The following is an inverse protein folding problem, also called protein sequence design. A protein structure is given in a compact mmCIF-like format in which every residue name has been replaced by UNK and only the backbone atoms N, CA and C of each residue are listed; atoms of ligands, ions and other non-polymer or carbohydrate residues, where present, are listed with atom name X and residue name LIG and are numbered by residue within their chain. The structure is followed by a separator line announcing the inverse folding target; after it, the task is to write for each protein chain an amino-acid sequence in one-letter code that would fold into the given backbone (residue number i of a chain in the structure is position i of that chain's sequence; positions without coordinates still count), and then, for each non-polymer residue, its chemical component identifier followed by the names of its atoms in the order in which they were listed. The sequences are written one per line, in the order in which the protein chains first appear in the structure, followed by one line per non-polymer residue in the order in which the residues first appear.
data_IF_404285137659
#
_entry.id   IF_404285137659
#
_cell.length_a   1.000
_cell.length_b   1.000
_cell.length_c   1.000
_cell.angle_alpha   90.00
_cell.angle_beta   90.00
_cell.angle_gamma   90.00
#
_symmetry.space_group_name_H-M   'P 1'
#
loop_
_entity.id
_entity.type
_entity.pdbx_description
1 polymer ?
#
# COMPACT_ATOMS: atom_id res chain seq x y z
N UNK A 1 -2.00 4.32 13.98
CA UNK A 1 -0.78 3.34 13.56
C UNK A 1 -1.47 2.56 12.86
N UNK A 2 -0.80 2.56 11.80
CA UNK A 2 -1.37 1.41 10.44
C UNK A 2 0.06 0.44 10.42
N UNK A 3 -0.67 -0.73 10.90
CA UNK A 3 0.38 -1.84 10.96
C UNK A 3 0.26 -2.63 9.83
N UNK A 4 0.70 -3.59 9.53
CA UNK A 4 0.89 -4.16 8.28
C UNK A 4 1.45 -5.31 9.20
N UNK A 5 0.91 -7.02 8.68
CA UNK A 5 1.10 -7.94 9.46
C UNK A 5 2.11 -8.52 8.85
N UNK A 6 3.07 -9.27 9.17
CA UNK A 6 3.86 -10.15 8.45
C UNK A 6 3.60 -10.77 7.37
N UNK A 7 2.32 -11.53 7.45
CA UNK A 7 1.60 -12.16 6.32
C UNK A 7 1.36 -10.86 5.42
N UNK A 8 0.75 -9.95 5.03
CA UNK A 8 0.42 -9.16 4.20
C UNK A 8 1.93 -8.55 3.76
N UNK A 9 3.19 -8.14 4.59
CA UNK A 9 4.35 -7.82 3.95
C UNK A 9 5.12 -8.78 2.86
N UNK A 10 4.46 -10.60 3.64
CA UNK A 10 5.17 -11.47 2.75
C UNK A 10 4.66 -11.83 1.48
N UNK A 11 3.55 -11.10 1.35
CA UNK A 11 2.87 -11.11 -0.08
C UNK A 11 3.02 -9.43 -0.93
N UNK A 12 3.00 -9.02 0.06
CA UNK A 12 3.89 -7.57 -0.59
C UNK A 12 4.98 -7.81 -1.43
N UNK A 13 5.88 -8.44 -0.68
CA UNK A 13 7.30 -8.68 -1.27
C UNK A 13 7.50 -9.89 -2.02
N UNK A 14 6.54 -10.78 -2.39
CA UNK A 14 6.44 -11.35 -3.42
C UNK A 14 6.15 -10.52 -4.52
N UNK A 15 5.14 -9.48 -4.83
CA UNK A 15 4.62 -8.70 -5.76
C UNK A 15 5.76 -7.88 -6.36
N UNK A 16 6.35 -7.09 -5.18
CA UNK A 16 7.57 -6.75 -5.19
C UNK A 16 8.53 -7.43 -6.27
N UNK A 17 9.36 -8.94 -6.01
CA UNK A 17 10.33 -9.43 -6.18
C UNK A 17 9.56 -10.04 -8.12
N UNK A 18 8.75 -9.66 -8.12
CA UNK A 18 8.20 -9.73 -9.30
C UNK A 18 8.40 -8.85 -10.48
N UNK A 19 8.46 -7.40 -9.77
CA UNK A 19 8.59 -6.10 -10.72
C UNK A 19 10.18 -5.85 -11.06
N UNK A 20 10.06 -4.69 -12.01
CA UNK A 20 11.46 -4.33 -12.21
C UNK A 20 11.79 -3.29 -11.76
N UNK A 21 11.05 -2.70 -10.96
CA UNK A 21 10.89 -1.20 -10.14
C UNK A 21 11.36 -1.36 -8.98
N UNK A 22 12.46 -1.05 -8.09
CA UNK A 22 13.37 -1.10 -6.76
C UNK A 22 12.43 -0.35 -5.97
N UNK A 23 11.89 0.62 -6.64
CA UNK A 23 11.21 2.07 -5.33
C UNK A 23 9.42 1.91 -5.74
N UNK A 24 8.79 0.92 -4.94
CA UNK A 24 7.59 1.06 -4.73
C UNK A 24 7.08 1.29 -3.19
N UNK A 25 6.04 1.96 -3.82
CA UNK A 25 5.17 2.24 -1.98
C UNK A 25 3.89 1.04 -2.45
N UNK A 26 3.25 1.14 -1.42
CA UNK A 26 1.70 0.94 -1.13
C UNK A 26 0.80 2.14 -0.93
N UNK A 27 0.40 2.13 -1.54
CA UNK A 27 -0.99 3.12 -1.91
C UNK A 27 -2.37 2.95 -1.34
N UNK A 28 -2.80 3.00 -0.23
CA UNK A 28 -4.33 2.81 0.60
C UNK A 28 -5.39 3.97 0.41
N UNK A 29 -6.60 3.74 -0.57
CA UNK A 29 -7.74 5.06 -0.93
C UNK A 29 -8.73 3.98 -0.34
N UNK A 30 -9.03 4.99 0.38
CA UNK A 30 -11.02 4.53 0.28
C UNK A 30 -11.84 5.33 -0.92
N UNK A 31 -12.16 4.02 -1.21
CA UNK A 31 -13.15 4.26 -2.76
C UNK A 31 -14.17 4.04 -2.14
N UNK A 32 -14.74 3.63 -0.90
CA UNK A 32 -16.30 4.03 -1.06
C UNK A 32 -16.62 3.40 0.28
N UNK A 33 -18.46 3.37 0.70
CA UNK A 33 -18.65 2.80 1.98
C UNK A 33 -19.28 1.21 2.06
N UNK A 34 -19.09 0.40 1.82
CA UNK A 34 -19.46 -0.98 1.94
C UNK A 34 -20.70 -1.44 2.78
N UNK A 35 -21.22 -2.47 2.77
CA UNK A 35 -22.17 -3.22 3.71
C UNK A 35 -21.39 -3.20 5.23
N UNK A 36 -19.72 -3.66 5.50
CA UNK A 36 -19.26 -3.89 6.29
C UNK A 36 -17.73 -3.05 6.61
N UNK A 37 -18.76 -1.42 5.96
CA UNK A 37 -17.24 -0.56 6.63
C UNK A 37 -16.99 -0.03 5.24
N UNK A 38 -15.79 0.80 5.36
CA UNK A 38 -15.17 1.25 3.96
C UNK A 38 -14.33 -0.06 3.10
N UNK A 39 -14.74 0.49 1.86
CA UNK A 39 -13.78 -0.11 1.03
C UNK A 39 -12.73 0.43 0.63
N UNK A 40 -11.39 -0.84 1.07
CA UNK A 40 -10.37 0.32 0.50
C UNK A 40 -9.50 -0.45 -0.95
N UNK A 41 -8.95 0.11 -1.74
CA UNK A 41 -8.27 0.04 -2.95
C UNK A 41 -6.48 -0.19 -2.36
N UNK A 42 -6.12 -0.97 -2.46
CA UNK A 42 -5.04 -0.76 -1.90
C UNK A 42 -3.69 -1.28 -3.85
N UNK A 43 -2.60 -0.29 -3.66
CA UNK A 43 -2.28 -0.50 -4.94
C UNK A 43 -0.73 0.00 -5.06
N UNK A 44 -0.23 -0.91 -6.00
CA UNK A 44 1.73 -0.69 -5.89
C UNK A 44 1.77 0.71 -6.69
N UNK A 45 2.39 1.90 -6.42
CA UNK A 45 2.50 2.76 -7.19
C UNK A 45 4.30 3.15 -7.07
N UNK A 46 4.82 3.49 -7.73
CA UNK A 46 6.34 4.38 -7.58
C UNK A 46 6.47 5.33 -6.65
N UNK A 47 7.06 5.08 -5.89
CA UNK A 47 7.19 6.45 -4.72
C UNK A 47 7.34 7.86 -5.18
N UNK A 48 7.96 7.69 -6.20
CA UNK A 48 7.85 8.91 -6.91
C UNK A 48 6.19 9.52 -7.46
N UNK A 49 5.32 8.56 -7.62
CA UNK A 49 3.74 9.02 -7.76
C UNK A 49 3.10 9.35 -6.56
N UNK A 50 3.62 9.94 -5.82
CA UNK A 50 2.70 10.36 -4.33
C UNK A 50 1.52 11.87 -4.60
N UNK A 51 0.70 11.34 -4.50
CA UNK A 51 -0.48 12.41 -4.73
C UNK A 51 -0.33 13.39 -3.94
N UNK A 52 -0.79 14.78 -4.02
CA UNK A 52 -1.29 15.51 -3.49
C UNK A 52 -2.08 15.41 -1.81
N UNK A 53 -1.53 15.29 -1.00
CA UNK A 53 -1.95 14.97 0.28
C UNK A 53 -2.19 13.54 0.57
N UNK A 54 -1.29 12.81 -0.12
CA UNK A 54 -1.19 11.76 0.40
C UNK A 54 -0.54 11.84 1.82
N UNK A 55 -0.38 10.73 3.10
CA UNK A 55 0.02 10.50 3.86
C UNK A 55 1.12 9.70 4.37
N UNK A 56 2.46 9.64 3.97
CA UNK A 56 3.54 9.01 3.94
C UNK A 56 3.83 8.76 4.95
N UNK A 57 4.03 6.90 5.48
CA UNK A 57 4.42 6.34 6.90
C UNK A 57 5.98 5.21 5.81
N UNK A 58 6.13 5.04 6.78
CA UNK A 58 7.02 3.87 6.78
C UNK A 58 6.32 2.95 8.43
N UNK A 59 6.08 1.59 7.53
CA UNK A 59 5.55 0.41 8.52
C UNK A 59 6.33 -0.87 8.31
N UNK A 60 6.69 -1.15 9.15
CA UNK A 60 7.68 -2.02 9.59
C UNK A 60 9.42 -1.80 8.81
N UNK A 61 9.56 -0.61 8.76
CA UNK A 61 11.47 -0.80 8.60
C UNK A 61 11.83 -0.44 7.14
#
# INVERSE_FOLDING_TARGET
MLDITEKAQEMLNQYLSQGEDADLAVRIEIVGRGAKGFNYDLQLVPLGEAKEGDFQTEANG
#
